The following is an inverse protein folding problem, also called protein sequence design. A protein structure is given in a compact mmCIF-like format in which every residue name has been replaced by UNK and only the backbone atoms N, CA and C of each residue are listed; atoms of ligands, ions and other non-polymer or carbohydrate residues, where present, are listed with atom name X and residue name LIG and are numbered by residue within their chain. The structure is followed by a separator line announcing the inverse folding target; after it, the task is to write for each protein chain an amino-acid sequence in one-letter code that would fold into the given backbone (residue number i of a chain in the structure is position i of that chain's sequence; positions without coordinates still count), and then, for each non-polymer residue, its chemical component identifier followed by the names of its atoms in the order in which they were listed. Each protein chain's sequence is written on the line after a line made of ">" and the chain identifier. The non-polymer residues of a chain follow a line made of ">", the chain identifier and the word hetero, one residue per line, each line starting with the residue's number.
data_IF_781302815825
#
_entry.id   IF_781302815825
#
_cell.length_a   1.000
_cell.length_b   1.000
_cell.length_c   1.000
_cell.angle_alpha   90.00
_cell.angle_beta   90.00
_cell.angle_gamma   90.00
#
_symmetry.space_group_name_H-M   'P 1'
#
loop_
_entity.id
_entity.type
_entity.pdbx_description
1 polymer ?
#
# COMPACT_ATOMS: atom_id res chain seq x y z
N UNK A 1 -45.84 23.46 -67.45
CA UNK A 1 -45.85 22.05 -67.31
C UNK A 1 -44.70 21.29 -67.26
N UNK A 2 -44.44 20.94 -66.06
CA UNK A 2 -43.02 20.66 -65.97
C UNK A 2 -42.79 19.53 -65.52
N UNK A 3 -42.50 18.42 -66.78
CA UNK A 3 -42.40 16.88 -66.30
C UNK A 3 -41.17 16.27 -65.78
N UNK A 4 -41.42 16.03 -64.82
CA UNK A 4 -40.11 15.09 -64.05
C UNK A 4 -39.48 15.12 -62.73
N UNK A 5 -40.01 15.64 -62.09
CA UNK A 5 -39.64 15.33 -60.54
C UNK A 5 -40.46 14.04 -60.27
N UNK A 6 -39.21 13.02 -59.79
CA UNK A 6 -39.76 11.48 -59.21
C UNK A 6 -40.82 12.10 -58.30
N UNK A 7 -41.52 11.54 -57.84
CA UNK A 7 -42.14 11.61 -56.59
C UNK A 7 -41.26 10.71 -55.12
N UNK A 8 -40.19 11.56 -54.54
CA UNK A 8 -39.09 11.11 -53.49
C UNK A 8 -40.12 10.75 -52.20
N UNK A 9 -40.52 9.14 -52.17
CA UNK A 9 -41.10 9.32 -50.75
C UNK A 9 -40.25 9.34 -49.87
N UNK A 10 -41.01 9.91 -48.60
CA UNK A 10 -40.64 11.01 -47.51
C UNK A 10 -39.76 10.12 -46.86
N UNK A 11 -38.20 10.43 -46.80
CA UNK A 11 -37.58 9.71 -45.80
C UNK A 11 -37.81 9.14 -44.54
N UNK A 12 -38.39 7.88 -43.81
CA UNK A 12 -38.67 7.83 -42.61
C UNK A 12 -37.96 7.74 -41.88
N UNK A 13 -37.12 8.10 -41.21
CA UNK A 13 -36.10 8.55 -40.09
C UNK A 13 -37.08 7.14 -39.07
N UNK A 14 -35.92 6.14 -39.08
CA UNK A 14 -36.07 5.25 -38.10
C UNK A 14 -36.76 6.45 -36.36
N UNK A 15 -37.42 5.45 -36.22
CA UNK A 15 -37.53 5.90 -34.69
C UNK A 15 -36.87 5.94 -33.72
N UNK A 16 -36.61 6.81 -32.62
CA UNK A 16 -35.54 6.97 -31.93
C UNK A 16 -35.58 5.84 -30.54
N UNK A 17 -34.42 5.02 -30.65
CA UNK A 17 -34.29 4.07 -29.83
C UNK A 17 -34.91 4.63 -28.35
N UNK A 18 -36.05 3.63 -27.81
CA UNK A 18 -36.51 4.08 -25.99
C UNK A 18 -35.33 4.33 -25.56
N UNK A 19 -34.87 5.05 -24.56
CA UNK A 19 -34.14 5.49 -23.62
C UNK A 19 -34.18 4.44 -22.35
N UNK A 20 -35.25 4.11 -22.58
CA UNK A 20 -35.72 2.92 -21.30
C UNK A 20 -36.39 1.54 -21.69
N UNK A 21 -35.98 0.32 -21.52
CA UNK A 21 -35.39 -0.27 -20.62
C UNK A 21 -33.94 -0.10 -21.07
N UNK A 22 -32.34 0.25 -20.00
CA UNK A 22 -31.39 -0.03 -20.90
C UNK A 22 -30.78 -1.51 -21.81
N UNK A 23 -30.50 -1.82 -22.52
CA UNK A 23 -30.02 -2.48 -22.98
C UNK A 23 -29.36 -3.76 -22.07
N UNK A 24 -29.65 -5.29 -22.24
CA UNK A 24 -29.81 -5.90 -21.15
C UNK A 24 -28.45 -6.07 -20.57
N UNK A 25 -27.20 -6.01 -21.76
CA UNK A 25 -26.08 -6.03 -21.46
C UNK A 25 -25.62 -5.26 -20.67
N UNK A 26 -26.17 -4.03 -19.79
CA UNK A 26 -26.10 -2.87 -18.92
C UNK A 26 -26.26 -3.73 -17.39
N UNK A 27 -27.14 -4.93 -17.55
CA UNK A 27 -27.63 -5.37 -16.71
C UNK A 27 -26.41 -6.15 -16.13
N UNK A 28 -25.31 -6.23 -17.07
CA UNK A 28 -24.62 -7.83 -16.80
C UNK A 28 -23.23 -6.85 -16.25
N UNK A 29 -23.36 -5.89 -16.88
CA UNK A 29 -22.10 -5.25 -16.66
C UNK A 29 -22.38 -4.34 -14.93
N UNK A 30 -23.47 -4.53 -14.42
CA UNK A 30 -23.71 -3.64 -12.99
C UNK A 30 -23.51 -5.09 -12.69
N UNK A 31 -23.88 -6.03 -12.66
CA UNK A 31 -23.60 -7.57 -12.11
C UNK A 31 -22.57 -7.95 -11.62
N UNK A 32 -21.22 -7.82 -12.91
CA UNK A 32 -20.29 -8.13 -12.80
C UNK A 32 -19.28 -6.73 -11.60
N UNK A 33 -19.93 -5.65 -11.55
CA UNK A 33 -19.71 -4.47 -10.90
C UNK A 33 -19.45 -4.80 -9.82
N UNK A 34 -20.61 -5.06 -9.46
CA UNK A 34 -21.52 -5.28 -8.28
C UNK A 34 -20.80 -6.81 -7.28
N UNK A 35 -20.54 -7.68 -8.65
CA UNK A 35 -19.80 -8.97 -7.84
C UNK A 35 -17.79 -8.67 -7.48
N UNK A 36 -17.47 -8.01 -8.54
CA UNK A 36 -16.23 -7.31 -8.40
C UNK A 36 -15.72 -6.64 -7.01
N UNK A 37 -16.87 -5.86 -6.76
CA UNK A 37 -17.03 -5.06 -5.34
C UNK A 37 -17.38 -6.03 -4.25
N UNK A 38 -17.90 -6.72 -4.13
CA UNK A 38 -18.33 -7.70 -3.40
C UNK A 38 -16.71 -8.46 -3.38
N UNK A 39 -16.49 -8.96 -4.12
CA UNK A 39 -14.70 -9.44 -4.34
C UNK A 39 -13.88 -9.19 -3.34
N UNK A 40 -13.93 -7.78 -4.07
CA UNK A 40 -13.09 -6.73 -3.16
C UNK A 40 -13.40 -6.28 -2.29
N UNK A 41 -14.12 -6.32 -1.49
CA UNK A 41 -14.48 -6.21 -0.14
C UNK A 41 -14.57 -7.39 0.72
N UNK A 42 -15.17 -8.75 -0.21
CA UNK A 42 -14.77 -10.09 0.95
C UNK A 42 -13.19 -10.28 1.02
N UNK A 43 -12.72 -10.04 -0.07
CA UNK A 43 -10.97 -10.16 -0.07
C UNK A 43 -10.31 -9.02 1.13
N UNK A 44 -10.92 -7.63 0.63
CA UNK A 44 -10.25 -6.70 2.36
C UNK A 44 -11.24 -7.24 3.15
N UNK A 45 -12.27 -7.84 3.47
CA UNK A 45 -13.24 -8.22 4.38
C UNK A 45 -12.74 -9.28 5.39
N UNK A 46 -11.60 -10.54 4.94
CA UNK A 46 -11.22 -11.51 5.75
C UNK A 46 -9.87 -10.90 5.81
N UNK A 47 -9.91 -10.52 6.60
CA UNK A 47 -9.15 -9.99 7.88
C UNK A 47 -9.86 -10.21 8.83
N UNK A 48 -9.23 -11.55 9.32
CA UNK A 48 -10.05 -12.19 10.85
C UNK A 48 -10.43 -10.66 11.43
N UNK A 49 -11.67 -10.81 11.73
CA UNK A 49 -12.18 -10.17 12.91
C UNK A 49 -11.68 -11.29 13.89
N UNK A 50 -10.09 -10.95 14.18
CA UNK A 50 -9.29 -11.05 15.62
C UNK A 50 -10.76 -10.05 16.61
N UNK A 51 -11.70 -10.87 16.80
CA UNK A 51 -11.94 -10.23 18.32
C UNK A 51 -10.94 -9.31 19.27
N UNK A 52 -11.04 -8.09 19.42
CA UNK A 52 -10.52 -7.07 19.94
C UNK A 52 -9.21 -8.20 21.33
N UNK A 53 -8.45 -8.89 20.75
CA UNK A 53 -8.02 -9.41 22.31
C UNK A 53 -8.07 -8.02 23.45
N UNK A 54 -8.57 -8.27 24.43
CA UNK A 54 -8.01 -7.98 25.64
C UNK A 54 -6.53 -7.82 25.47
N UNK A 55 -6.03 -6.75 24.87
CA UNK A 55 -4.20 -6.40 24.93
C UNK A 55 -3.36 -7.26 26.06
N UNK A 56 -3.09 -8.15 26.46
CA UNK A 56 -2.45 -8.77 27.37
C UNK A 56 -1.11 -7.92 26.92
N UNK A 57 -0.60 -6.88 27.89
CA UNK A 57 0.66 -6.91 27.92
C UNK A 57 1.95 -7.27 27.27
N UNK A 58 1.75 -8.92 27.72
CA UNK A 58 2.95 -9.38 27.02
C UNK A 58 2.50 -9.74 25.28
N UNK A 59 1.35 -9.03 24.92
CA UNK A 59 1.66 -9.56 23.43
C UNK A 59 1.86 -8.42 22.54
N UNK A 60 2.32 -7.12 22.83
CA UNK A 60 3.17 -6.14 22.66
C UNK A 60 4.65 -6.13 22.99
N UNK A 61 4.98 -7.10 24.08
CA UNK A 61 6.64 -7.46 24.30
C UNK A 61 6.57 -8.43 23.32
N UNK A 62 5.88 -9.41 22.82
CA UNK A 62 6.37 -10.53 22.11
C UNK A 62 6.41 -9.89 20.61
N UNK A 63 5.53 -9.02 20.42
CA UNK A 63 5.48 -8.44 19.12
C UNK A 63 7.12 -7.76 18.71
N UNK A 64 7.48 -7.21 19.84
CA UNK A 64 8.89 -5.82 20.23
C UNK A 64 9.71 -6.87 19.69
N UNK A 65 9.94 -8.24 20.68
CA UNK A 65 10.59 -9.07 20.72
C UNK A 65 10.92 -9.83 19.18
N UNK A 66 10.00 -10.53 18.73
CA UNK A 66 10.03 -10.91 17.30
C UNK A 66 10.56 -9.80 16.24
N UNK A 67 10.28 -8.66 16.47
CA UNK A 67 10.52 -7.66 15.54
C UNK A 67 12.39 -7.66 15.43
N UNK A 68 12.87 -7.52 16.63
CA UNK A 68 14.26 -7.20 16.99
C UNK A 68 15.09 -8.62 16.96
N UNK A 69 14.55 -9.69 16.92
CA UNK A 69 14.83 -10.86 16.48
C UNK A 69 14.88 -10.66 15.52
N UNK A 70 13.89 -10.79 13.87
CA UNK A 70 13.57 -10.43 12.33
C UNK A 70 14.90 -9.04 12.41
N UNK A 71 14.96 -8.80 13.02
CA UNK A 71 15.91 -6.67 12.77
C UNK A 71 17.39 -7.41 12.58
N UNK A 72 17.48 -8.32 13.43
CA UNK A 72 18.94 -9.27 13.87
C UNK A 72 19.23 -10.17 12.94
N UNK A 73 18.17 -10.75 12.48
CA UNK A 73 18.34 -11.63 11.64
C UNK A 73 18.88 -11.39 10.23
N UNK A 74 18.27 -9.88 9.59
CA UNK A 74 18.65 -9.87 8.39
C UNK A 74 19.85 -9.28 8.24
N UNK A 75 21.04 -9.76 7.05
CA UNK A 75 22.45 -9.89 6.95
C UNK A 75 22.87 -8.33 6.25
N UNK A 76 23.66 -7.58 7.30
CA UNK A 76 23.77 -6.36 7.13
C UNK A 76 24.78 -6.09 5.63
N UNK A 77 24.47 -5.24 4.89
CA UNK A 77 25.31 -5.58 3.52
C UNK A 77 26.45 -4.86 3.32
N UNK A 78 27.39 -5.13 4.42
CA UNK A 78 28.75 -4.58 4.48
C UNK A 78 29.74 -5.18 2.90
N UNK A 79 30.02 -3.81 2.55
CA UNK A 79 31.02 -3.98 1.06
C UNK A 79 29.98 -4.50 -0.02
N UNK A 80 28.58 -4.93 0.09
CA UNK A 80 27.93 -5.46 -1.30
C UNK A 80 26.34 -4.47 -1.29
N UNK A 81 25.99 -5.15 -2.42
CA UNK A 81 24.86 -3.95 -2.47
C UNK A 81 23.48 -4.18 -2.01
N UNK A 82 22.84 -2.75 -1.49
CA UNK A 82 21.92 -2.72 0.14
C UNK A 82 21.00 -2.93 -0.20
N UNK A 83 20.32 -2.62 -1.72
CA UNK A 83 18.98 -2.45 -1.96
C UNK A 83 18.12 -3.63 -1.37
N UNK A 84 18.65 -4.76 -1.47
CA UNK A 84 17.81 -6.13 -0.73
C UNK A 84 17.87 -6.09 0.89
N UNK A 85 18.53 -5.36 1.31
CA UNK A 85 18.21 -5.14 2.60
C UNK A 85 17.27 -4.00 3.07
N UNK A 86 17.70 -2.81 2.39
CA UNK A 86 16.84 -1.95 2.70
C UNK A 86 14.98 -1.67 2.10
N UNK A 87 15.21 -2.32 1.33
CA UNK A 87 13.78 -3.39 0.78
C UNK A 87 12.82 -3.96 1.81
N UNK A 88 14.03 -4.79 2.87
CA UNK A 88 13.99 -5.29 3.88
C UNK A 88 12.93 -4.94 5.12
N UNK A 89 13.93 -3.74 5.54
CA UNK A 89 14.00 -2.86 6.10
C UNK A 89 12.37 -1.99 6.63
N UNK A 90 12.32 -1.54 5.18
CA UNK A 90 11.23 -1.12 4.65
C UNK A 90 10.14 -1.39 5.27
N UNK A 91 10.13 -3.21 4.83
CA UNK A 91 9.01 -3.98 4.64
C UNK A 91 8.65 -3.93 5.88
N UNK A 92 9.41 -4.69 7.03
CA UNK A 92 9.69 -4.55 8.28
C UNK A 92 8.71 -3.55 9.41
N UNK A 93 9.07 -2.23 9.01
CA UNK A 93 8.91 -1.16 9.44
C UNK A 93 7.59 -0.86 9.08
N UNK A 94 6.60 -1.18 7.56
CA UNK A 94 5.61 -1.01 7.13
C UNK A 94 4.40 -1.89 7.55
N UNK A 95 4.98 -3.11 7.63
CA UNK A 95 4.47 -4.63 8.71
C UNK A 95 4.18 -4.02 10.22
N UNK A 96 5.13 -3.76 11.02
CA UNK A 96 4.81 -3.31 12.32
C UNK A 96 4.15 -1.97 12.37
N UNK A 97 3.96 -1.02 11.78
CA UNK A 97 2.85 0.20 11.28
C UNK A 97 1.46 -0.24 11.15
N UNK A 98 1.50 -1.66 10.44
CA UNK A 98 -0.02 -2.11 9.61
C UNK A 98 -0.53 -2.12 10.94
N UNK A 99 0.60 -3.18 11.83
CA UNK A 99 0.05 -4.26 12.91
C UNK A 99 -0.48 -3.29 14.32
N UNK A 100 0.56 -2.07 14.20
CA UNK A 100 0.25 -1.00 15.30
C UNK A 100 -1.11 -0.15 14.87
N UNK A 101 -1.32 0.45 14.28
CA UNK A 101 -1.87 1.90 13.04
C UNK A 101 -3.13 0.81 12.50
N UNK A 102 -3.68 0.38 12.76
CA UNK A 102 -4.73 -0.50 11.50
C UNK A 102 -5.71 0.19 10.96
N UNK A 103 -6.24 1.71 11.66
CA UNK A 103 -7.08 2.67 11.09
C UNK A 103 -5.90 3.44 10.15
N UNK A 104 -4.86 3.80 10.34
CA UNK A 104 -3.99 5.09 9.73
C UNK A 104 -3.94 4.83 8.58
N UNK A 105 -3.28 6.03 7.78
CA UNK A 105 -3.05 6.28 6.00
C UNK A 105 -1.41 5.88 5.88
N UNK A 106 -0.95 5.23 7.42
CA UNK A 106 0.11 4.94 7.13
C UNK A 106 0.88 3.59 5.49
N UNK A 107 -0.32 2.76 5.28
CA UNK A 107 0.08 2.35 4.17
C UNK A 107 -0.03 2.99 2.56
N UNK A 108 -0.63 4.22 2.80
CA UNK A 108 -0.53 5.18 1.27
C UNK A 108 0.50 6.25 1.47
N UNK A 109 1.42 6.13 2.61
CA UNK A 109 2.58 6.91 2.62
C UNK A 109 3.45 6.30 2.03
N UNK A 110 4.31 7.48 1.17
CA UNK A 110 5.64 6.81 0.62
C UNK A 110 6.96 8.18 1.10
N UNK A 111 7.61 7.88 0.26
CA UNK A 111 9.06 8.84 0.16
C UNK A 111 9.40 9.36 1.61
N UNK A 112 9.38 10.79 1.52
CA UNK A 112 9.76 11.49 2.77
C UNK A 112 8.30 11.53 3.75
N UNK A 113 7.39 11.38 3.04
CA UNK A 113 6.16 11.89 4.05
C UNK A 113 6.04 9.98 5.32
N UNK A 114 6.37 9.42 4.71
CA UNK A 114 6.61 8.24 5.17
C UNK A 114 7.64 7.90 6.07
N UNK A 115 8.75 8.40 6.00
CA UNK A 115 9.86 8.32 7.41
C UNK A 115 9.30 9.51 7.90
N UNK A 116 9.01 10.75 7.62
CA UNK A 116 8.37 11.96 8.88
C UNK A 116 7.04 11.12 9.48
N UNK A 117 6.41 10.35 9.31
CA UNK A 117 5.15 9.78 9.87
C UNK A 117 6.17 9.05 10.93
N UNK A 118 6.87 8.20 10.63
CA UNK A 118 7.59 7.28 11.34
C UNK A 118 8.39 8.01 12.84
N UNK A 119 9.17 9.15 12.17
CA UNK A 119 9.59 9.92 13.33
C UNK A 119 8.50 10.82 14.24
N UNK A 120 7.53 11.33 13.59
CA UNK A 120 6.53 11.56 14.42
C UNK A 120 6.17 10.63 15.79
N UNK A 121 6.12 9.80 15.07
CA UNK A 121 5.76 8.55 16.25
C UNK A 121 7.02 8.37 17.17
N UNK A 122 8.01 8.24 16.87
CA UNK A 122 9.39 8.15 17.40
C UNK A 122 10.57 9.28 16.97
N UNK A 123 10.64 10.26 17.43
CA UNK A 123 11.20 11.35 16.94
C UNK A 123 13.03 11.09 17.49
N UNK A 124 13.03 10.26 18.81
CA UNK A 124 14.41 9.74 18.95
C UNK A 124 14.96 9.09 17.96
N UNK A 125 14.38 8.28 17.06
CA UNK A 125 14.79 7.42 16.03
C UNK A 125 15.57 7.98 14.69
N UNK A 126 14.67 9.69 14.23
CA UNK A 126 15.33 10.45 13.93
C UNK A 126 15.80 9.87 11.99
N UNK A 127 14.94 9.08 11.88
CA UNK A 127 15.24 8.36 10.35
C UNK A 127 14.79 8.99 9.59
N UNK A 128 14.16 10.51 9.18
CA UNK A 128 14.33 11.50 8.49
C UNK A 128 15.99 11.74 7.51
N UNK A 129 16.94 11.38 8.72
CA UNK A 129 18.05 11.24 8.39
C UNK A 129 18.71 10.38 7.17
N UNK A 130 17.75 9.78 6.92
CA UNK A 130 18.32 8.26 6.03
C UNK A 130 16.75 8.16 4.76
N UNK A 131 17.09 9.00 4.24
CA UNK A 131 16.14 9.28 3.24
C UNK A 131 16.52 8.14 1.96
N UNK A 132 17.85 7.54 2.17
CA UNK A 132 18.35 6.08 1.76
C UNK A 132 17.47 4.95 2.00
N UNK A 133 16.72 4.89 2.79
CA UNK A 133 16.03 3.80 3.35
C UNK A 133 14.72 3.68 2.32
N UNK A 134 13.85 4.65 1.85
CA UNK A 134 12.67 4.79 0.79
C UNK A 134 13.42 4.55 -1.19
N UNK A 135 14.50 5.48 -1.04
CA UNK A 135 15.20 5.49 -2.12
C UNK A 135 15.76 4.72 -2.87
N UNK A 136 16.80 4.06 -2.02
CA UNK A 136 18.27 3.19 -2.06
C UNK A 136 17.55 1.54 -2.52
N UNK A 137 16.09 0.93 -1.88
CA UNK A 137 15.91 0.16 -2.48
C UNK A 137 16.10 -0.17 -3.95
N UNK A 138 15.54 0.61 -4.44
CA UNK A 138 15.78 0.78 -5.89
C UNK A 138 16.71 1.23 -6.82
N UNK A 139 17.76 0.82 -6.10
CA UNK A 139 19.13 1.20 -6.74
C UNK A 139 19.92 -0.11 -6.49
N UNK A 140 19.84 -0.99 -7.80
CA UNK A 140 20.08 -2.39 -7.63
C UNK A 140 22.44 -2.77 -6.91
N UNK A 141 23.16 -1.26 -7.56
CA UNK A 141 24.05 -1.63 -7.44
C UNK A 141 24.73 -0.64 -5.69
N UNK A 142 23.29 -0.29 -5.54
CA UNK A 142 23.87 0.78 -4.11
C UNK A 142 24.44 0.36 -3.17
N UNK A 143 25.74 0.94 -3.03
CA UNK A 143 26.80 0.37 -1.92
C UNK A 143 26.65 1.53 -0.52
N UNK A 144 26.55 1.05 0.75
CA UNK A 144 26.27 2.07 1.67
C UNK A 144 27.54 1.75 2.53
N UNK A 145 28.32 2.91 2.79
CA UNK A 145 29.44 3.00 3.93
C UNK A 145 28.58 2.06 5.43
N UNK A 146 29.51 1.49 6.32
CA UNK A 146 29.39 0.57 6.80
C UNK A 146 28.91 1.13 8.20
N UNK A 147 28.96 2.77 8.23
CA UNK A 147 28.70 3.54 9.41
C UNK A 147 27.32 3.78 8.92
N UNK A 148 27.04 3.79 8.23
CA UNK A 148 25.48 4.64 7.58
C UNK A 148 24.38 3.21 7.79
N UNK A 149 24.95 1.93 7.56
CA UNK A 149 24.30 0.83 8.08
C UNK A 149 23.94 0.53 9.47
N UNK A 150 25.08 0.52 10.33
CA UNK A 150 24.95 0.45 11.58
C UNK A 150 24.33 1.38 12.11
N UNK A 151 24.37 2.85 11.86
CA UNK A 151 23.53 3.79 12.22
C UNK A 151 22.29 3.76 12.04
N UNK A 152 21.74 3.21 10.33
CA UNK A 152 20.65 2.80 10.14
C UNK A 152 19.77 1.96 10.88
N UNK A 153 20.74 0.70 11.41
CA UNK A 153 19.90 -0.63 11.98
C UNK A 153 19.65 0.37 13.40
N UNK A 154 20.73 1.20 13.72
CA UNK A 154 20.13 1.84 15.35
C UNK A 154 18.98 2.18 15.40
N UNK A 155 19.15 3.15 14.62
CA UNK A 155 17.74 3.82 14.26
C UNK A 155 16.32 3.32 14.38
N UNK A 156 16.58 2.22 13.05
CA UNK A 156 15.27 1.20 13.38
C UNK A 156 15.17 0.20 14.76
N UNK A 157 16.24 -0.24 15.40
CA UNK A 157 15.94 -0.74 16.70
C UNK A 157 15.46 -0.06 17.50
N UNK A 158 16.08 1.38 17.78
CA UNK A 158 15.29 2.40 18.51
C UNK A 158 13.85 2.49 18.24
N UNK A 159 13.57 2.21 16.92
CA UNK A 159 11.84 3.26 16.63
C UNK A 159 11.05 1.88 17.30
N UNK A 160 11.63 0.51 16.62
CA UNK A 160 11.16 -0.88 17.73
C UNK A 160 11.02 -0.89 19.02
N UNK A 161 11.88 -0.53 19.62
CA UNK A 161 12.10 -0.52 21.12
C UNK A 161 11.27 0.15 21.81
N UNK A 162 10.60 1.74 21.55
CA UNK A 162 10.21 2.79 22.06
C UNK A 162 9.08 2.61 21.58
N UNK A 163 8.08 2.17 20.30
CA UNK A 163 7.36 2.41 20.03
C UNK A 163 5.99 0.83 19.57
N UNK A 164 6.62 0.13 19.44
CA UNK A 164 6.32 -1.45 19.47
C UNK A 164 6.46 -2.10 20.82
#
# INVERSE_FOLDING_TARGET
>A
VNPGVPNLEPLRLPPEPPFWPPAPGWWLLALVVLALGLFLRHRRGRRPLVAAPVIEENSEEDLRSTALAELTRLPRPYGAPAGPWLQALNALLKRLCRASYPDQISQTLSGRDWLAFLDSRCPAAGLTRYMILVDGGYRPDLRLEDRTIDGLQDAVATWIRKHV
#
